data_IF_260662770596
#
_entry.id   IF_260662770596
#
_cell.length_a   1.000
_cell.length_b   1.000
_cell.length_c   1.000
_cell.angle_alpha   90.00
_cell.angle_beta   90.00
_cell.angle_gamma   90.00
#
_symmetry.space_group_name_H-M   'P 1'
#
loop_
_entity.id
_entity.type
_entity.pdbx_description
1 polymer ?
#
# COMPACT_ATOMS: atom_id res chain seq x y z
N UNK A 1 -3.14 -12.62 -15.63
CA UNK A 1 -3.39 -11.65 -14.72
C UNK A 1 -2.34 -10.42 -13.78
N UNK A 2 -2.11 -9.62 -13.09
CA UNK A 2 -0.77 -9.44 -12.46
C UNK A 2 -0.82 -9.87 -11.32
N UNK A 3 -2.09 -10.69 -10.57
CA UNK A 3 -2.06 -11.07 -9.72
C UNK A 3 -1.43 -12.96 -9.83
N UNK A 4 -1.46 -13.12 -10.38
CA UNK A 4 -0.86 -14.40 -10.96
C UNK A 4 0.59 -14.41 -10.77
N UNK A 5 1.59 -13.52 -10.36
CA UNK A 5 2.64 -13.50 -10.27
C UNK A 5 3.21 -13.08 -8.37
N UNK A 6 2.10 -13.08 -7.45
CA UNK A 6 2.65 -12.94 -6.21
C UNK A 6 1.51 -13.79 -6.17
N UNK A 7 2.00 -14.15 -4.35
CA UNK A 7 2.75 -13.70 -3.49
C UNK A 7 4.25 -13.94 -4.35
N UNK A 8 4.89 -13.22 -3.54
CA UNK A 8 7.13 -13.60 -4.00
C UNK A 8 7.36 -13.54 -2.73
N UNK A 9 8.53 -14.14 -2.19
CA UNK A 9 9.53 -14.18 -1.64
C UNK A 9 10.88 -13.06 -1.76
N UNK A 10 11.30 -12.08 -1.42
CA UNK A 10 12.37 -11.31 -1.98
C UNK A 10 13.40 -10.87 -1.12
N UNK A 11 14.39 -10.96 -0.98
CA UNK A 11 15.67 -10.48 -0.05
C UNK A 11 16.05 -9.16 -0.79
N UNK A 12 15.98 -8.38 -0.14
CA UNK A 12 16.19 -7.08 0.06
C UNK A 12 18.01 -6.62 0.46
N UNK A 13 18.18 -5.42 -0.41
CA UNK A 13 19.53 -5.61 -0.12
C UNK A 13 20.38 -5.35 0.93
N UNK A 14 19.63 -4.95 2.09
CA UNK A 14 19.97 -5.28 3.57
C UNK A 14 20.57 -6.85 4.04
N UNK A 15 19.80 -7.62 2.99
CA UNK A 15 19.37 -8.90 3.13
C UNK A 15 18.18 -9.27 3.89
N UNK A 16 17.29 -8.09 4.40
CA UNK A 16 15.98 -9.00 4.91
C UNK A 16 15.40 -9.43 4.09
N UNK A 17 14.23 -10.57 4.43
CA UNK A 17 13.45 -11.83 3.54
C UNK A 17 11.73 -10.73 3.47
N UNK A 18 11.34 -10.31 2.90
CA UNK A 18 10.52 -9.84 2.64
C UNK A 18 9.30 -10.30 2.05
N UNK A 19 7.90 -10.90 1.74
CA UNK A 19 6.76 -10.99 1.14
C UNK A 19 6.01 -10.21 0.29
N UNK A 20 6.05 -9.59 -0.73
CA UNK A 20 5.32 -8.88 -1.67
C UNK A 20 3.98 -9.72 -2.05
N UNK A 21 2.71 -8.63 -1.66
CA UNK A 21 1.48 -9.61 -2.07
C UNK A 21 0.88 -8.68 -2.54
N UNK A 22 -0.52 -8.74 -3.06
CA UNK A 22 -1.86 -7.43 -3.09
C UNK A 22 -1.73 -7.16 -2.01
N UNK A 23 -2.71 -5.73 -1.75
CA UNK A 23 -3.02 -5.21 -0.95
C UNK A 23 -4.72 -5.89 -0.46
N UNK A 24 -4.55 -6.02 0.75
CA UNK A 24 -5.99 -6.15 1.57
C UNK A 24 -6.37 -5.58 2.43
N UNK A 25 -7.83 -6.06 2.49
CA UNK A 25 -8.87 -4.82 3.64
C UNK A 25 -8.26 -4.39 5.05
N UNK A 26 -7.70 -5.98 4.94
CA UNK A 26 -6.50 -5.74 6.30
C UNK A 26 -5.44 -4.83 6.67
N UNK A 27 -4.98 -4.31 5.63
CA UNK A 27 -4.08 -3.97 5.61
C UNK A 27 -4.49 -1.88 5.96
N UNK A 28 -5.48 -1.84 5.70
CA UNK A 28 -6.23 -0.49 5.92
C UNK A 28 -5.65 0.61 6.99
N UNK A 29 -5.74 -0.29 8.11
CA UNK A 29 -5.54 0.70 8.99
C UNK A 29 -3.79 1.07 9.25
N UNK A 30 -3.00 -0.15 9.01
CA UNK A 30 -1.82 -0.34 8.65
C UNK A 30 -1.23 1.57 7.40
N UNK A 31 -2.04 1.11 6.99
CA UNK A 31 -1.69 2.01 5.96
C UNK A 31 -1.52 3.48 5.93
N UNK A 32 -3.17 3.46 6.69
CA UNK A 32 -2.89 5.32 6.81
C UNK A 32 -2.33 5.74 8.25
N UNK A 33 -2.10 4.53 9.56
CA UNK A 33 -1.19 4.98 9.97
C UNK A 33 0.51 5.40 9.74
N UNK A 34 1.08 4.47 8.47
CA UNK A 34 1.62 4.89 7.70
C UNK A 34 1.89 6.63 7.51
N UNK A 35 0.95 6.33 6.46
CA UNK A 35 0.78 8.29 5.73
C UNK A 35 0.77 8.94 6.94
N UNK A 36 0.00 9.03 8.34
CA UNK A 36 0.17 9.80 9.24
C UNK A 36 1.28 9.77 9.61
N UNK A 37 2.00 9.24 9.99
CA UNK A 37 3.54 9.09 10.51
C UNK A 37 4.22 9.96 9.79
N UNK A 38 4.22 9.86 8.31
CA UNK A 38 4.72 10.92 7.32
C UNK A 38 4.95 12.33 7.34
N UNK A 39 5.97 12.78 7.54
CA UNK A 39 5.77 14.74 7.50
C UNK A 39 4.72 14.95 6.14
N UNK A 40 4.30 16.34 6.59
CA UNK A 40 3.21 17.06 5.68
C UNK A 40 3.88 17.23 4.26
N UNK A 41 5.26 17.75 4.16
CA UNK A 41 5.54 17.94 3.00
C UNK A 41 5.52 16.88 2.07
N UNK A 42 5.90 15.60 2.23
CA UNK A 42 5.77 14.42 1.65
C UNK A 42 4.14 14.24 1.08
N UNK A 43 3.11 14.17 1.90
CA UNK A 43 1.31 14.38 1.25
C UNK A 43 1.26 15.25 0.55
N UNK A 44 1.75 16.49 0.63
CA UNK A 44 1.03 17.54 -0.11
C UNK A 44 0.73 17.38 -1.58
N UNK A 45 1.89 16.33 -2.47
CA UNK A 45 2.32 15.93 -3.79
C UNK A 45 1.17 15.25 -4.29
N UNK A 46 0.58 14.52 -3.11
CA UNK A 46 -0.60 13.65 -3.55
C UNK A 46 -1.94 14.12 -3.73
N UNK A 47 -2.52 13.35 -4.94
CA UNK A 47 -3.88 13.76 -5.34
C UNK A 47 -4.71 13.55 -4.08
N UNK A 48 -5.15 12.66 -3.53
CA UNK A 48 -5.88 12.26 -2.38
C UNK A 48 -5.60 11.68 -1.50
N UNK A 49 -6.07 12.53 -0.13
CA UNK A 49 -5.45 12.26 0.70
C UNK A 49 -5.07 10.75 1.90
N UNK A 50 -4.54 10.14 1.71
CA UNK A 50 -3.82 8.62 2.07
C UNK A 50 -4.21 8.62 3.82
N UNK A 51 -4.63 9.60 4.37
CA UNK A 51 -5.17 9.27 5.79
C UNK A 51 -6.34 9.04 6.01
N UNK A 52 -7.16 9.72 5.40
CA UNK A 52 -8.56 8.76 4.68
C UNK A 52 -8.61 7.52 4.47
N UNK A 53 -9.06 6.62 5.53
CA UNK A 53 -9.10 5.43 5.20
C UNK A 53 -10.42 5.13 3.81
N UNK A 54 -11.22 6.27 3.60
CA UNK A 54 -11.85 5.96 2.75
C UNK A 54 -10.95 5.73 0.81
N UNK A 55 -10.22 6.73 1.16
CA UNK A 55 -8.98 6.67 -0.15
C UNK A 55 -8.53 5.60 -0.23
N UNK A 56 -7.92 4.68 0.85
CA UNK A 56 -6.98 3.69 0.54
C UNK A 56 -8.23 2.34 0.76
N UNK A 57 -9.08 2.29 0.83
CA UNK A 57 -10.17 1.69 0.22
C UNK A 57 -10.46 1.58 -0.94
N UNK A 58 -10.82 3.13 -1.51
CA UNK A 58 -10.81 3.10 -3.31
C UNK A 58 -9.78 2.46 -3.52
N UNK A 59 -8.49 2.95 -3.60
CA UNK A 59 -7.35 2.55 -4.08
C UNK A 59 -7.55 0.54 -4.05
N UNK A 60 -7.08 0.29 -2.99
CA UNK A 60 -7.67 -1.83 -3.11
C UNK A 60 -8.54 -2.10 -3.89
N UNK A 61 -10.05 -1.71 -3.89
CA UNK A 61 -10.88 -1.79 -4.90
C UNK A 61 -10.64 -1.48 -6.68
N UNK A 62 -9.68 -0.77 -6.82
CA UNK A 62 -9.29 -0.41 -7.89
C UNK A 62 -8.14 -1.38 -8.78
N UNK A 63 -8.10 -2.39 -7.25
CA UNK A 63 -6.99 -3.32 -7.89
C UNK A 63 -7.54 -4.74 -9.07
N UNK A 64 -8.66 -4.73 -8.57
CA UNK A 64 -9.89 -5.50 -9.85
C UNK A 64 -9.81 -4.85 -11.43
N UNK A 65 -9.65 -3.60 -11.64
CA UNK A 65 -10.03 -3.41 -12.71
C UNK A 65 -8.47 -3.05 -13.55
N UNK A 66 -7.62 -3.95 -13.26
CA UNK A 66 -5.93 -3.65 -13.68
C UNK A 66 -5.71 -4.37 -14.57
#
# INVERSE_FOLDING_TARGET
>A
MPHEKYPKEVILKDHSEVILRPVAEDDIEGLVQFYQGMHLSFRWFLKEDPCDPAVIRKWINNQELG
#
